data_IF_240435470088
#
_entry.id   IF_240435470088
#
_cell.length_a   1.000
_cell.length_b   1.000
_cell.length_c   1.000
_cell.angle_alpha   90.00
_cell.angle_beta   90.00
_cell.angle_gamma   90.00
#
_symmetry.space_group_name_H-M   'P 1'
#
loop_
_entity.id
_entity.type
_entity.pdbx_description
1 polymer ?
#
# COMPACT_ATOMS: atom_id res chain seq x y z
N UNK A 1 55.41 -38.33 -23.09
CA UNK A 1 55.33 -36.96 -22.89
C UNK A 1 53.35 -36.87 -22.87
N UNK A 2 53.11 -36.15 -21.77
CA UNK A 2 51.78 -35.87 -21.28
C UNK A 2 51.55 -34.64 -22.50
N UNK A 3 50.32 -34.98 -23.67
CA UNK A 3 50.07 -34.10 -24.33
C UNK A 3 48.90 -32.67 -23.29
N UNK A 4 49.40 -31.72 -23.00
CA UNK A 4 48.49 -30.84 -22.37
C UNK A 4 47.59 -30.37 -23.60
N UNK A 5 45.93 -30.47 -22.63
CA UNK A 5 44.82 -30.26 -23.65
C UNK A 5 44.86 -28.83 -23.69
N UNK A 6 44.87 -28.06 -24.27
CA UNK A 6 44.20 -26.33 -24.30
C UNK A 6 42.93 -26.50 -24.72
N UNK A 7 42.15 -25.57 -24.47
CA UNK A 7 40.78 -24.87 -24.37
C UNK A 7 40.71 -24.61 -25.99
N UNK A 8 39.56 -25.33 -26.20
CA UNK A 8 39.40 -24.60 -27.92
C UNK A 8 38.41 -23.66 -27.69
N UNK A 9 38.25 -22.78 -29.09
CA UNK A 9 37.67 -21.77 -29.16
C UNK A 9 36.31 -21.61 -28.70
N UNK A 10 35.28 -22.60 -29.34
CA UNK A 10 34.32 -22.95 -29.03
C UNK A 10 33.43 -23.16 -27.81
N UNK A 11 34.70 -23.86 -27.12
CA UNK A 11 34.54 -23.77 -25.18
C UNK A 11 34.39 -22.09 -24.61
N UNK A 12 35.71 -21.74 -25.38
CA UNK A 12 35.24 -20.28 -24.41
C UNK A 12 34.24 -19.29 -25.06
N UNK A 13 33.62 -19.60 -26.49
CA UNK A 13 32.33 -18.48 -26.41
C UNK A 13 31.15 -19.18 -26.39
N UNK A 14 31.16 -19.95 -25.32
CA UNK A 14 29.89 -21.23 -25.12
C UNK A 14 30.27 -19.95 -23.52
N UNK A 15 31.47 -20.41 -23.05
CA UNK A 15 30.87 -19.33 -21.60
C UNK A 15 30.97 -18.28 -21.46
N UNK A 16 31.64 -17.46 -22.78
CA UNK A 16 30.99 -16.24 -22.21
C UNK A 16 29.57 -15.49 -22.69
N UNK A 17 28.88 -16.46 -23.54
CA UNK A 17 27.56 -16.68 -24.05
C UNK A 17 26.91 -16.75 -22.71
N UNK A 18 27.14 -17.55 -22.25
CA UNK A 18 26.38 -18.29 -20.76
C UNK A 18 26.23 -17.22 -19.60
N UNK A 19 27.57 -16.73 -19.48
CA UNK A 19 27.61 -15.50 -18.45
C UNK A 19 27.16 -14.42 -18.54
N UNK A 20 26.93 -13.97 -20.24
CA UNK A 20 26.53 -12.61 -20.43
C UNK A 20 24.75 -12.88 -19.82
N UNK A 21 23.91 -14.38 -20.09
CA UNK A 21 22.68 -14.30 -20.39
C UNK A 21 22.79 -14.29 -18.27
N UNK A 22 23.44 -14.77 -17.65
CA UNK A 22 23.28 -15.08 -16.51
C UNK A 22 23.67 -13.03 -15.63
N UNK A 23 24.85 -12.88 -15.95
CA UNK A 23 24.76 -11.18 -16.26
C UNK A 23 23.63 -10.02 -16.24
N UNK A 24 22.80 -10.93 -17.21
CA UNK A 24 21.75 -9.31 -17.53
C UNK A 24 20.27 -9.93 -16.47
N UNK A 25 20.29 -11.27 -16.12
CA UNK A 25 19.02 -11.74 -15.45
C UNK A 25 19.62 -11.35 -13.57
N UNK A 26 20.81 -11.36 -13.43
CA UNK A 26 21.09 -10.76 -11.98
C UNK A 26 21.07 -8.99 -12.15
N UNK A 27 21.02 -8.23 -12.99
CA UNK A 27 20.94 -6.92 -12.54
C UNK A 27 19.19 -6.74 -12.58
N UNK A 28 18.22 -7.07 -13.20
CA UNK A 28 17.04 -6.90 -13.01
C UNK A 28 16.64 -7.55 -11.55
N UNK A 29 16.98 -8.36 -11.04
CA UNK A 29 16.87 -9.53 -9.57
C UNK A 29 16.99 -8.07 -8.90
N UNK A 30 18.25 -7.66 -8.86
CA UNK A 30 18.96 -6.93 -7.65
C UNK A 30 18.00 -5.12 -7.70
N UNK A 31 17.64 -4.87 -8.70
CA UNK A 31 16.85 -3.66 -8.91
C UNK A 31 15.34 -3.86 -7.85
N UNK A 32 14.63 -5.10 -8.44
CA UNK A 32 13.65 -5.38 -7.48
C UNK A 32 13.90 -5.95 -6.05
N UNK A 33 14.76 -5.79 -5.75
CA UNK A 33 15.28 -6.34 -4.39
C UNK A 33 15.60 -5.27 -3.47
N UNK A 34 16.56 -4.41 -4.15
CA UNK A 34 16.53 -2.75 -3.25
C UNK A 34 15.09 -2.15 -3.49
N UNK A 35 14.12 -2.17 -4.50
CA UNK A 35 12.79 -1.31 -4.03
C UNK A 35 12.21 -1.92 -2.69
N UNK A 36 12.18 -3.74 -3.16
CA UNK A 36 11.52 -4.13 -1.87
C UNK A 36 12.26 -3.49 -0.25
N UNK A 37 13.49 -3.12 -0.62
CA UNK A 37 14.44 -3.02 0.62
C UNK A 37 14.08 -2.16 1.13
N UNK A 38 14.20 -0.62 0.09
CA UNK A 38 12.97 0.35 0.27
C UNK A 38 12.05 0.32 1.01
N UNK A 39 11.18 0.15 0.51
CA UNK A 39 9.63 -0.31 0.84
C UNK A 39 9.29 -0.64 2.21
N UNK A 40 10.61 -1.65 2.58
CA UNK A 40 10.51 -2.42 4.07
C UNK A 40 11.17 -1.07 4.98
N UNK A 41 11.82 -0.72 4.62
CA UNK A 41 12.27 0.82 4.99
C UNK A 41 11.20 1.45 5.30
N UNK A 42 10.41 2.00 4.22
CA UNK A 42 9.44 2.97 4.41
C UNK A 42 8.40 2.72 5.01
N UNK A 43 7.32 1.78 5.41
CA UNK A 43 6.52 1.19 6.42
C UNK A 43 7.21 0.91 7.73
N UNK A 44 8.22 0.97 7.55
CA UNK A 44 8.67 0.64 9.22
C UNK A 44 9.22 2.12 9.66
N UNK A 45 9.77 3.39 8.92
CA UNK A 45 10.00 4.31 9.24
C UNK A 45 8.39 5.35 9.11
N UNK A 46 7.20 4.95 8.48
CA UNK A 46 6.17 5.32 9.18
C UNK A 46 5.81 5.20 10.46
N UNK A 47 6.00 3.91 10.55
CA UNK A 47 5.64 3.18 11.80
C UNK A 47 6.26 3.72 13.22
N UNK A 48 7.50 3.82 13.10
CA UNK A 48 8.31 4.64 14.14
C UNK A 48 7.14 5.96 14.07
N UNK A 49 7.36 7.10 13.28
CA UNK A 49 6.25 8.57 13.05
C UNK A 49 5.23 8.00 13.88
N UNK A 50 4.60 6.63 13.41
CA UNK A 50 3.56 6.67 14.06
C UNK A 50 3.32 6.48 16.09
N UNK A 51 4.21 5.57 16.04
CA UNK A 51 4.02 5.27 17.78
C UNK A 51 4.66 6.93 18.24
N UNK A 52 5.26 7.28 17.67
CA UNK A 52 5.95 8.70 18.35
C UNK A 52 4.90 9.86 18.29
N UNK A 53 3.86 9.84 16.99
CA UNK A 53 2.83 10.88 17.05
C UNK A 53 1.79 10.43 17.94
N UNK A 54 1.43 8.98 18.59
CA UNK A 54 0.41 8.52 19.37
C UNK A 54 1.08 8.96 20.77
N UNK A 55 1.95 8.63 21.07
CA UNK A 55 3.17 9.20 22.62
C UNK A 55 2.30 10.44 22.71
N UNK A 56 2.65 11.44 21.30
CA UNK A 56 3.06 12.72 21.95
C UNK A 56 1.18 13.22 21.92
N UNK A 57 0.07 12.44 21.28
CA UNK A 57 -1.35 12.87 21.48
C UNK A 57 -1.15 12.23 23.14
N UNK A 58 -0.48 11.19 23.85
CA UNK A 58 -0.87 11.19 25.21
C UNK A 58 -0.59 12.42 26.39
N UNK A 59 0.10 12.90 25.55
CA UNK A 59 1.02 14.05 26.59
C UNK A 59 0.14 15.08 26.33
N UNK A 60 -0.46 15.16 24.93
CA UNK A 60 -0.68 16.99 24.24
C UNK A 60 -2.33 16.81 24.18
N UNK A 61 -3.23 15.71 24.36
CA UNK A 61 -4.73 15.32 23.79
C UNK A 61 -5.17 15.75 22.42
N UNK A 62 -3.66 15.74 21.94
CA UNK A 62 -4.11 16.22 20.11
C UNK A 62 -2.59 15.76 19.30
N UNK A 63 -3.43 15.31 18.31
CA UNK A 63 -1.94 15.66 17.11
C UNK A 63 -1.78 16.26 16.80
N UNK A 64 0.07 16.47 16.51
CA UNK A 64 0.84 17.24 16.04
C UNK A 64 0.88 18.13 15.20
N UNK A 65 0.85 19.28 14.64
CA UNK A 65 0.18 19.91 13.49
C UNK A 65 1.10 19.63 11.98
N UNK A 66 2.31 19.65 12.15
CA UNK A 66 3.21 18.10 11.23
C UNK A 66 4.19 17.62 11.61
N UNK A 67 5.04 17.21 10.70
CA UNK A 67 5.99 15.93 10.68
C UNK A 67 7.06 16.43 10.08
N UNK A 68 8.32 16.42 9.98
CA UNK A 68 9.25 16.69 8.86
C UNK A 68 10.45 16.06 9.75
N UNK A 69 10.86 15.43 8.61
CA UNK A 69 12.51 15.16 9.02
C UNK A 69 13.47 15.70 8.86
N UNK A 70 13.34 17.15 8.27
CA UNK A 70 14.22 18.39 8.80
C UNK A 70 14.05 18.81 9.86
N UNK A 71 15.33 19.86 10.10
CA UNK A 71 15.43 20.45 11.01
C UNK A 71 15.24 21.84 11.16
N UNK A 72 14.28 22.08 10.24
CA UNK A 72 14.08 23.73 10.06
C UNK A 72 13.18 24.37 11.00
N UNK A 73 12.96 25.36 11.21
CA UNK A 73 12.06 26.49 11.95
C UNK A 73 10.69 25.96 11.72
N UNK A 74 9.99 25.64 13.19
CA UNK A 74 9.22 25.03 13.39
C UNK A 74 8.47 23.49 13.14
N UNK A 75 9.86 22.61 12.85
CA UNK A 75 9.39 21.10 13.24
C UNK A 75 9.12 20.33 14.55
N UNK A 76 8.03 21.07 15.03
CA UNK A 76 7.44 20.86 16.44
C UNK A 76 7.39 19.73 17.22
N UNK A 77 7.95 19.66 18.36
CA UNK A 77 7.73 18.99 19.42
C UNK A 77 7.73 17.51 19.75
N UNK A 78 7.99 16.69 18.43
CA UNK A 78 8.32 15.03 18.14
C UNK A 78 9.45 15.20 18.98
N UNK A 79 10.46 15.72 19.28
CA UNK A 79 11.66 15.13 19.17
C UNK A 79 11.81 14.35 20.40
N UNK A 80 11.00 15.04 21.73
CA UNK A 80 11.06 13.88 23.42
C UNK A 80 10.71 12.78 22.98
N UNK A 81 9.91 12.20 21.38
CA UNK A 81 8.90 10.95 21.12
C UNK A 81 9.98 10.62 20.45
N UNK A 82 10.58 11.13 19.58
CA UNK A 82 11.31 10.50 18.55
C UNK A 82 13.04 10.94 18.03
N UNK A 83 13.81 10.53 18.40
CA UNK A 83 15.07 11.18 18.36
C UNK A 83 15.31 11.81 16.75
N UNK A 84 15.67 11.03 16.28
CA UNK A 84 15.59 11.37 14.78
C UNK A 84 14.26 11.02 14.02
N UNK A 85 13.39 11.69 13.21
CA UNK A 85 12.19 11.68 12.22
C UNK A 85 13.37 10.93 10.87
N UNK A 86 12.77 9.92 10.66
CA UNK A 86 13.14 9.55 8.95
C UNK A 86 12.70 9.85 8.05
N UNK A 87 13.67 10.25 7.14
CA UNK A 87 13.44 11.02 5.83
C UNK A 87 12.92 9.29 4.69
N UNK A 88 12.48 9.86 3.40
CA UNK A 88 12.05 8.55 2.42
C UNK A 88 13.34 8.71 2.04
N UNK A 89 13.80 7.14 1.68
CA UNK A 89 15.30 6.39 1.64
C UNK A 89 15.94 7.04 0.24
N UNK A 90 14.79 6.89 -0.57
CA UNK A 90 15.36 7.37 -2.07
C UNK A 90 15.21 9.26 -2.51
N UNK A 91 13.96 10.02 -1.34
CA UNK A 91 14.20 10.99 -2.46
C UNK A 91 14.69 12.16 -1.40
N UNK A 92 15.01 11.59 -0.36
CA UNK A 92 15.63 12.64 1.45
C UNK A 92 14.13 13.57 1.70
N UNK A 93 13.44 13.40 1.43
CA UNK A 93 12.27 14.42 1.85
C UNK A 93 11.65 13.80 2.98
N UNK A 94 10.41 14.55 3.39
CA UNK A 94 9.72 14.21 4.74
C UNK A 94 8.90 13.43 3.94
N UNK A 95 7.91 12.33 4.65
CA UNK A 95 6.98 11.64 4.84
C UNK A 95 5.81 12.46 4.75
N UNK A 96 4.88 12.34 3.74
CA UNK A 96 3.79 13.14 3.67
C UNK A 96 3.02 13.23 5.20
N UNK A 97 2.79 14.07 5.78
CA UNK A 97 1.50 13.77 7.21
C UNK A 97 0.65 14.81 6.90
N UNK A 98 -0.91 14.49 6.77
CA UNK A 98 -2.18 15.51 6.87
C UNK A 98 -2.86 14.92 8.44
N UNK A 99 -2.55 15.93 9.16
CA UNK A 99 -3.82 16.39 10.19
C UNK A 99 -5.11 16.78 10.11
N UNK A 100 -6.02 16.84 10.39
CA UNK A 100 -7.17 16.76 10.75
C UNK A 100 -7.70 18.49 10.14
N UNK A 101 -6.27 18.91 10.81
CA UNK A 101 -6.66 20.84 11.05
C UNK A 101 -5.13 20.98 11.41
N UNK A 102 -5.21 22.28 11.25
CA UNK A 102 -3.88 23.03 11.85
C UNK A 102 -3.21 23.40 13.37
N UNK A 103 -4.68 22.93 14.57
CA UNK A 103 -4.62 23.44 15.66
C UNK A 103 -5.44 22.21 16.19
N UNK A 104 -4.48 21.54 17.49
CA UNK A 104 -4.69 20.13 17.97
C UNK A 104 -5.71 19.21 17.34
N UNK A 105 -5.04 18.39 16.07
CA UNK A 105 -5.56 17.79 15.22
C UNK A 105 -6.33 16.20 15.93
N UNK A 106 -7.44 16.16 15.91
CA UNK A 106 -7.98 15.16 15.71
C UNK A 106 -7.80 13.69 15.69
N UNK A 107 -7.36 13.87 14.22
CA UNK A 107 -6.86 12.39 13.47
C UNK A 107 -5.73 13.19 12.57
N UNK A 108 -4.77 12.21 12.34
CA UNK A 108 -4.03 12.30 11.40
C UNK A 108 -3.85 10.97 10.07
N UNK A 109 -3.09 10.93 9.34
CA UNK A 109 -2.31 10.40 8.13
C UNK A 109 -1.10 10.54 7.92
N UNK A 110 -0.20 9.00 7.61
CA UNK A 110 1.25 9.55 7.35
C UNK A 110 1.20 8.75 5.60
N UNK A 111 1.26 8.87 5.04
CA UNK A 111 1.49 8.39 3.51
C UNK A 111 2.73 8.30 3.14
N UNK A 112 3.27 7.34 2.18
CA UNK A 112 4.14 7.11 1.41
C UNK A 112 4.11 6.60 -0.29
N UNK A 113 4.91 6.20 -0.78
CA UNK A 113 4.78 5.81 -1.90
C UNK A 113 5.87 4.18 -1.88
N UNK A 114 5.20 3.35 -2.17
CA UNK A 114 6.08 2.20 -2.62
C UNK A 114 6.26 1.67 -3.94
N UNK A 115 8.06 1.89 -4.32
CA UNK A 115 8.07 1.21 -5.62
C UNK A 115 7.72 -0.22 -5.88
N UNK A 116 7.40 -1.57 -5.11
CA UNK A 116 6.99 -2.81 -5.28
C UNK A 116 5.48 -2.82 -5.62
N UNK A 117 4.98 -3.00 -7.04
CA UNK A 117 3.77 -2.76 -7.37
C UNK A 117 3.33 -3.91 -6.82
N UNK A 118 3.47 -5.11 -6.84
CA UNK A 118 2.98 -6.34 -6.10
C UNK A 118 3.21 -6.49 -4.73
N UNK A 119 3.44 -5.48 -3.84
CA UNK A 119 2.96 -5.24 -2.03
C UNK A 119 1.92 -5.42 -1.72
N UNK A 120 1.57 -6.02 -0.90
CA UNK A 120 0.07 -6.55 -0.41
C UNK A 120 -0.79 -5.08 0.16
N UNK A 121 -0.16 -4.50 0.73
CA UNK A 121 -0.31 -3.29 1.40
C UNK A 121 -0.39 -2.21 0.17
N UNK A 122 0.07 -1.86 -0.93
CA UNK A 122 0.00 -0.99 -2.06
C UNK A 122 -1.71 -0.65 -1.91
N UNK A 123 -2.47 0.29 -2.12
CA UNK A 123 -3.20 0.72 -2.14
C UNK A 123 -3.36 2.04 -3.24
N UNK A 124 -3.29 1.84 -4.56
CA UNK A 124 -2.67 2.96 -5.77
C UNK A 124 -3.91 4.02 -5.05
N UNK A 125 -4.01 5.39 -5.80
CA UNK A 125 -4.67 6.59 -6.00
C UNK A 125 -5.19 7.09 -4.85
N UNK A 126 -4.39 6.83 -3.33
CA UNK A 126 -4.79 7.58 -2.19
C UNK A 126 -3.82 8.54 -1.77
N UNK A 127 -4.40 9.52 -1.21
CA UNK A 127 -3.84 10.69 -0.16
C UNK A 127 -4.13 12.06 -1.25
N UNK A 128 -3.40 12.99 -0.60
CA UNK A 128 -3.83 14.59 -1.35
C UNK A 128 -2.77 14.43 -3.03
N UNK A 129 -4.17 14.52 -3.60
CA UNK A 129 -4.14 14.55 -5.07
C UNK A 129 -3.69 13.03 -5.63
N UNK A 130 -3.89 12.12 -5.18
CA UNK A 130 -4.29 10.68 -5.47
C UNK A 130 -2.61 10.30 -6.01
N UNK A 131 -1.44 10.77 -4.95
CA UNK A 131 0.04 10.99 -5.70
C UNK A 131 0.56 9.63 -4.30
N UNK A 132 -0.19 9.10 -3.75
CA UNK A 132 0.60 7.67 -2.67
C UNK A 132 -0.07 6.98 -3.25
N UNK A 133 0.26 5.62 -2.57
CA UNK A 133 -0.33 4.21 -2.62
C UNK A 133 0.16 3.74 -1.33
N UNK A 134 0.68 4.21 -0.21
CA UNK A 134 0.60 3.32 1.25
C UNK A 134 0.51 4.51 2.39
N UNK A 135 -0.56 4.27 2.96
CA UNK A 135 -0.68 4.99 4.08
C UNK A 135 -0.99 3.91 5.89
N UNK A 136 -0.40 5.09 6.82
CA UNK A 136 -0.92 4.59 8.24
C UNK A 136 -1.54 5.33 8.87
N UNK A 137 -2.22 5.92 9.80
CA UNK A 137 -3.39 6.62 10.15
C UNK A 137 -3.59 6.59 11.66
N UNK A 138 -4.37 7.48 12.02
CA UNK A 138 -4.59 7.17 13.57
C UNK A 138 -6.01 6.27 13.66
N UNK A 139 -6.09 5.43 14.86
CA UNK A 139 -7.26 4.54 14.92
C UNK A 139 -8.73 5.08 14.59
N UNK A 140 -8.75 6.74 14.98
CA UNK A 140 -9.91 7.66 14.50
C UNK A 140 -9.79 8.24 12.91
N UNK A 141 -8.86 7.70 12.37
CA UNK A 141 -8.86 8.89 10.94
C UNK A 141 -10.20 7.90 9.95
N UNK A 142 -10.59 9.41 9.40
CA UNK A 142 -11.27 8.83 8.07
C UNK A 142 -10.58 7.70 7.18
N UNK A 143 -11.11 6.77 6.21
CA UNK A 143 -10.55 6.17 5.34
C UNK A 143 -9.84 7.24 4.26
N UNK A 144 -8.58 7.49 3.80
CA UNK A 144 -8.37 8.41 2.99
C UNK A 144 -8.78 7.97 1.77
N UNK A 145 -10.07 9.07 1.48
CA UNK A 145 -10.65 8.89 -0.18
C UNK A 145 -9.29 8.98 -1.03
N UNK A 146 -9.40 8.19 -1.84
CA UNK A 146 -8.76 8.01 -3.07
C UNK A 146 -9.79 8.80 -4.25
N UNK A 147 -9.33 9.83 -4.97
CA UNK A 147 -10.47 9.65 -6.40
C UNK A 147 -10.89 8.37 -6.21
N UNK A 148 -11.69 7.77 -6.21
CA UNK A 148 -12.68 6.52 -6.60
C UNK A 148 -11.83 6.03 -8.04
N UNK A 149 -10.86 5.37 -8.09
CA UNK A 149 -10.08 4.93 -9.94
C UNK A 149 -11.81 4.95 -10.52
N UNK A 150 -11.52 5.91 -11.52
CA UNK A 150 -12.84 6.23 -12.27
C UNK A 150 -13.30 4.47 -12.07
N UNK A 151 -14.00 4.33 -11.51
CA UNK A 151 -15.11 3.35 -11.51
C UNK A 151 -15.24 2.81 -12.77
N UNK A 152 -14.67 1.75 -14.00
CA UNK A 152 -14.84 1.39 -15.30
C UNK A 152 -15.68 2.32 -15.77
N UNK A 153 -16.18 3.57 -15.83
CA UNK A 153 -17.18 4.09 -16.11
C UNK A 153 -17.97 2.88 -16.71
N UNK A 154 -19.29 2.94 -16.05
CA UNK A 154 -20.10 1.57 -15.79
C UNK A 154 -20.24 0.74 -16.86
N UNK A 155 -19.77 -0.03 -17.01
CA UNK A 155 -20.29 -1.22 -18.38
C UNK A 155 -21.56 -1.09 -17.56
N UNK A 156 -22.55 -1.23 -19.29
CA UNK A 156 -23.43 -0.88 -18.94
C UNK A 156 -24.26 -2.45 -18.48
N UNK A 157 -24.60 -2.33 -17.54
CA UNK A 157 -25.96 -3.73 -16.66
C UNK A 157 -24.58 -4.69 -16.41
N UNK A 158 -24.02 -4.72 -15.54
CA UNK A 158 -23.05 -5.90 -15.39
C UNK A 158 -24.14 -6.19 -14.22
N UNK A 159 -23.88 -7.48 -14.25
CA UNK A 159 -24.43 -8.37 -12.29
C UNK A 159 -23.70 -8.15 -11.41
N UNK A 160 -24.41 -7.58 -10.74
CA UNK A 160 -24.04 -7.74 -8.83
C UNK A 160 -23.95 -8.62 -8.18
N UNK A 161 -22.79 -9.01 -7.43
CA UNK A 161 -23.05 -10.47 -6.38
C UNK A 161 -22.95 -9.79 -5.06
N UNK A 162 -23.85 -10.36 -4.12
CA UNK A 162 -23.41 -10.37 -2.73
C UNK A 162 -23.78 -11.80 -1.74
N UNK A 163 -23.61 -12.07 -1.11
CA UNK A 163 -23.67 -13.13 0.40
C UNK A 163 -25.12 -12.87 0.97
N UNK A 164 -25.57 -14.10 0.63
CA UNK A 164 -27.05 -14.20 1.20
C UNK A 164 -27.03 -15.54 1.60
N UNK A 165 -28.01 -15.73 3.31
CA UNK A 165 -27.41 -17.26 3.87
C UNK A 165 -26.03 -17.82 3.73
N UNK A 166 -25.05 -17.02 3.59
CA UNK A 166 -23.64 -17.73 3.89
C UNK A 166 -22.86 -17.70 2.28
N UNK A 167 -24.22 -18.06 1.53
CA UNK A 167 -23.66 -17.96 0.04
C UNK A 167 -23.33 -16.78 -0.81
N UNK A 168 -22.65 -16.93 -1.77
CA UNK A 168 -22.36 -15.73 -2.69
C UNK A 168 -23.39 -15.95 -3.83
N UNK A 169 -24.48 -15.20 -3.99
CA UNK A 169 -25.42 -14.65 -4.78
C UNK A 169 -25.68 -13.46 -5.93
N UNK A 170 -25.83 -13.51 -7.48
CA UNK A 170 -26.50 -12.37 -8.12
C UNK A 170 -27.22 -11.88 -7.31
N UNK A 171 -26.88 -10.77 -7.54
CA UNK A 171 -28.37 -9.41 -6.74
C UNK A 171 -28.71 -8.75 -7.61
N UNK A 172 -29.89 -8.10 -7.59
CA UNK A 172 -29.96 -7.37 -8.72
C UNK A 172 -30.39 -5.89 -8.88
N UNK A 173 -30.62 -5.05 -9.12
CA UNK A 173 -29.85 -3.67 -9.40
C UNK A 173 -31.41 -3.03 -8.46
N UNK A 174 -30.82 -1.56 -7.86
CA UNK A 174 -31.64 -1.29 -7.01
C UNK A 174 -33.02 -0.83 -8.21
N UNK A 175 -33.68 -0.03 -7.69
CA UNK A 175 -35.15 0.99 -8.60
C UNK A 175 -34.54 1.66 -9.51
N UNK A 176 -33.54 2.45 -9.26
CA UNK A 176 -33.06 3.37 -9.79
C UNK A 176 -32.25 2.94 -10.84
N UNK A 177 -31.56 1.70 -10.83
CA UNK A 177 -31.04 1.31 -12.24
C UNK A 177 -29.80 1.49 -12.05
N UNK A 178 -28.96 2.12 -11.04
CA UNK A 178 -27.67 2.65 -11.31
C UNK A 178 -26.61 1.67 -10.03
N UNK A 179 -26.88 1.13 -9.66
CA UNK A 179 -26.54 0.26 -8.44
C UNK A 179 -26.93 -1.35 -7.80
N UNK A 180 -26.07 -2.38 -6.88
CA UNK A 180 -27.20 -3.25 -6.50
C UNK A 180 -27.96 -3.14 -5.53
N UNK A 181 -29.08 -4.08 -5.22
CA UNK A 181 -30.25 -3.47 -4.50
C UNK A 181 -30.22 -3.65 -2.99
N UNK A 182 -28.52 -4.25 -2.68
CA UNK A 182 -28.59 -4.74 -1.36
C UNK A 182 -27.01 -3.86 -0.86
N UNK A 183 -26.47 -3.60 0.00
CA UNK A 183 -24.99 -3.71 0.76
C UNK A 183 -24.36 -4.59 1.47
N UNK A 184 -23.09 -4.83 1.94
CA UNK A 184 -22.18 -4.32 1.09
C UNK A 184 -22.48 -5.66 -0.28
N UNK A 185 -21.84 -5.40 -1.77
CA UNK A 185 -21.89 -5.85 -2.77
C UNK A 185 -21.03 -5.67 -3.20
N UNK A 186 -20.73 -6.99 -4.54
CA UNK A 186 -19.43 -6.68 -5.14
C UNK A 186 -20.03 -6.52 -6.78
N UNK A 187 -18.49 -6.10 -7.57
CA UNK A 187 -18.85 -5.93 -9.07
C UNK A 187 -18.25 -7.17 -10.31
N UNK A 188 -17.82 -8.13 -9.14
CA UNK A 188 -17.85 -9.43 -9.63
C UNK A 188 -18.05 -10.66 -8.79
N UNK A 189 -17.68 -12.19 -8.65
CA UNK A 189 -17.53 -12.98 -7.95
C UNK A 189 -16.87 -13.04 -6.92
N UNK A 190 -16.26 -11.91 -6.26
CA UNK A 190 -15.18 -11.93 -5.30
C UNK A 190 -16.16 -12.48 -3.86
N UNK A 191 -17.41 -12.62 -3.86
CA UNK A 191 -18.22 -13.45 -3.22
C UNK A 191 -17.83 -15.12 -2.36
N UNK A 192 -17.14 -15.15 -3.93
CA UNK A 192 -16.47 -17.07 -3.91
C UNK A 192 -15.53 -17.13 -3.22
N UNK A 193 -15.09 -15.77 -2.84
CA UNK A 193 -13.33 -16.07 -2.35
C UNK A 193 -14.18 -16.79 -0.78
N UNK A 194 -13.07 -18.08 -0.27
CA UNK A 194 -13.11 -18.54 0.63
C UNK A 194 -13.55 -17.09 1.89
N UNK A 195 -14.39 -17.68 2.86
CA UNK A 195 -14.34 -16.82 4.16
C UNK A 195 -15.36 -15.55 3.61
N UNK A 196 -15.82 -15.42 2.21
CA UNK A 196 -16.07 -14.03 2.34
C UNK A 196 -17.71 -13.80 2.70
N UNK A 197 -18.17 -15.04 2.42
CA UNK A 197 -19.63 -14.78 3.01
C UNK A 197 -20.10 -16.06 4.15
N UNK A 198 -18.84 -16.39 4.74
CA UNK A 198 -18.84 -17.52 5.80
C UNK A 198 -19.17 -19.02 4.94
N UNK A 199 -20.29 -19.34 5.84
CA UNK A 199 -20.78 -20.51 5.50
C UNK A 199 -22.38 -20.68 5.99
N UNK A 200 -23.16 -21.50 5.16
CA UNK A 200 -24.66 -21.39 5.64
C UNK A 200 -24.84 -21.47 7.26
N UNK A 201 -24.10 -21.78 8.15
CA UNK A 201 -23.86 -22.06 9.70
C UNK A 201 -23.60 -20.92 10.14
N UNK A 202 -23.09 -20.05 9.44
CA UNK A 202 -22.87 -19.11 10.27
C UNK A 202 -21.92 -17.69 9.00
N UNK A 203 -23.50 -16.74 8.54
CA UNK A 203 -23.01 -16.28 7.45
C UNK A 203 -22.64 -14.88 7.80
N UNK A 204 -22.03 -14.54 7.11
CA UNK A 204 -20.87 -13.21 7.00
C UNK A 204 -20.94 -12.33 5.75
N UNK A 205 -20.92 -10.78 5.63
CA UNK A 205 -21.09 -9.55 5.24
C UNK A 205 -22.53 -10.01 4.06
N UNK A 206 -23.84 -9.95 4.67
CA UNK A 206 -24.75 -10.65 4.28
C UNK A 206 -25.08 -8.96 3.63
N UNK A 207 -26.24 -9.18 2.42
CA UNK A 207 -26.50 -8.31 1.88
C UNK A 207 -27.67 -7.91 2.26
N UNK A 208 -27.96 -6.97 2.58
CA UNK A 208 -29.21 -6.42 3.55
C UNK A 208 -29.65 -5.19 2.62
#
# INVERSE_FOLDING_TARGET
MKKKRGFTLIELLIVVAVVTILAFMALFAVRQQMAKARDARRKADIHKIQEAVEEYEKDHDCYPASVLCTPEVEAIKLRPYLNIIPCDPLTGDSYKYEPSGPVCASWYRLFAILEYERDKDLRPGIGPGSSYNFYQASPNAPIPVGIPVPTPSLPPQGNYYGCKSGVCVQVPTNAQGTGPSCLPAFDNPICNVPGNCGTPANPRNECL
#
